data_IF_862541605945
#
_entry.id   IF_862541605945
#
_cell.length_a   1.000
_cell.length_b   1.000
_cell.length_c   1.000
_cell.angle_alpha   90.00
_cell.angle_beta   90.00
_cell.angle_gamma   90.00
#
_symmetry.space_group_name_H-M   'P 1'
#
loop_
_entity.id
_entity.type
_entity.pdbx_description
1 polymer ?
#
# COMPACT_ATOMS: atom_id res chain seq x y z
N UNK A 1 -0.95 -2.49 -0.26
CA UNK A 1 -2.40 -3.24 -0.86
C UNK A 1 -3.00 -3.62 -0.18
N UNK A 2 -4.49 -2.31 -0.44
CA UNK A 2 -5.43 -2.72 0.12
C UNK A 2 -6.92 -2.89 -0.83
N UNK A 3 -8.44 -3.18 0.18
CA UNK A 3 -9.38 -3.69 -0.69
C UNK A 3 -9.83 -2.32 -2.15
N UNK A 4 -9.10 -1.29 -2.08
CA UNK A 4 -9.49 0.06 -2.71
C UNK A 4 -8.41 -0.29 -4.09
N UNK A 5 -7.65 -1.09 -4.25
CA UNK A 5 -7.42 -2.03 -5.51
C UNK A 5 -7.83 -2.42 -6.36
N UNK A 6 -8.12 -3.42 -4.97
CA UNK A 6 -9.05 -5.04 -5.55
C UNK A 6 -10.82 -4.36 -6.46
N UNK A 7 -11.31 -3.01 -5.13
CA UNK A 7 -12.53 -2.24 -5.57
C UNK A 7 -12.59 -1.36 -7.01
N UNK A 8 -11.73 -0.73 -7.07
CA UNK A 8 -11.02 -0.02 -8.87
C UNK A 8 -10.63 -1.04 -9.82
N UNK A 9 -10.40 -2.36 -9.55
CA UNK A 9 -10.35 -3.17 -10.30
C UNK A 9 -8.85 -3.00 -11.44
N UNK A 10 -7.74 -2.78 -10.32
CA UNK A 10 -6.65 -2.59 -10.60
C UNK A 10 -5.28 -3.70 -10.46
N UNK A 11 -6.03 -4.99 -10.54
CA UNK A 11 -5.20 -6.02 -10.42
C UNK A 11 -4.18 -6.24 -11.46
N UNK A 12 -4.28 -5.72 -12.47
CA UNK A 12 -2.97 -5.89 -13.64
C UNK A 12 -2.47 -4.89 -13.56
N UNK A 13 -2.57 -3.21 -13.31
CA UNK A 13 -1.70 -2.24 -12.92
C UNK A 13 -1.19 -2.38 -12.05
N UNK A 14 -1.63 -3.03 -10.72
CA UNK A 14 -1.07 -3.05 -9.40
C UNK A 14 0.35 -4.40 -9.80
N UNK A 15 0.26 -5.39 -10.72
CA UNK A 15 1.15 -6.44 -10.75
C UNK A 15 2.34 -6.25 -11.45
N UNK A 16 1.74 -5.00 -13.10
CA UNK A 16 2.54 -4.79 -13.30
C UNK A 16 3.63 -3.40 -12.94
N UNK A 17 2.94 -2.69 -11.93
CA UNK A 17 3.83 -1.91 -11.16
C UNK A 17 4.89 -2.27 -9.87
N UNK A 18 4.34 -3.62 -9.38
CA UNK A 18 5.34 -4.58 -8.44
C UNK A 18 6.37 -5.28 -9.62
N UNK A 19 5.86 -5.46 -10.48
CA UNK A 19 7.01 -6.42 -11.64
C UNK A 19 7.86 -5.50 -11.81
N UNK A 20 7.15 -3.97 -12.48
CA UNK A 20 8.26 -3.11 -12.88
C UNK A 20 9.35 -2.64 -11.82
N UNK A 21 8.78 -2.27 -10.65
CA UNK A 21 9.17 -1.89 -9.53
C UNK A 21 10.29 -2.58 -8.75
N UNK A 22 10.30 -3.82 -8.82
CA UNK A 22 10.67 -4.57 -7.67
C UNK A 22 10.25 -4.73 -6.42
N UNK A 23 9.12 -4.00 -5.87
CA UNK A 23 9.23 -3.13 -4.65
C UNK A 23 8.45 -4.72 -3.97
N UNK A 24 9.08 -5.39 -3.10
CA UNK A 24 7.72 -5.97 -1.90
C UNK A 24 6.38 -5.46 -1.64
N UNK A 25 5.60 -6.28 -1.69
CA UNK A 25 4.42 -5.72 -1.34
C UNK A 25 4.04 -6.87 0.05
N UNK A 26 3.03 -5.95 0.44
CA UNK A 26 2.21 -6.87 1.65
C UNK A 26 0.88 -6.38 1.50
N UNK A 27 -0.35 -7.36 1.19
CA UNK A 27 -1.81 -7.27 1.17
C UNK A 27 -2.46 -7.22 2.33
N UNK A 28 -3.10 -5.88 2.72
CA UNK A 28 -4.18 -6.28 4.14
C UNK A 28 -5.25 -7.50 3.46
N UNK A 29 -6.21 -8.12 4.48
CA UNK A 29 -7.30 -8.97 4.98
C UNK A 29 -8.00 -8.84 3.01
N UNK A 30 -8.42 -7.79 2.81
CA UNK A 30 -9.33 -7.05 1.32
C UNK A 30 -8.53 -7.19 0.54
N UNK A 31 -6.99 -6.78 0.55
CA UNK A 31 -6.18 -6.78 -0.44
C UNK A 31 -5.77 -7.86 -1.26
N UNK A 32 -6.11 -9.29 -0.68
CA UNK A 32 -5.49 -10.31 -0.91
C UNK A 32 -6.32 -10.58 -1.87
N UNK A 33 -5.66 -11.62 -2.89
CA UNK A 33 -6.31 -11.24 -4.64
C UNK A 33 -5.46 -10.88 -5.46
N UNK A 34 -5.62 -9.56 -4.74
CA UNK A 34 -4.69 -8.49 -5.97
C UNK A 34 -3.67 -9.04 -6.44
N UNK A 35 -3.12 -9.80 -5.77
CA UNK A 35 -1.58 -10.31 -6.61
C UNK A 35 -1.20 -11.61 -5.71
N UNK A 36 -1.12 -12.59 -6.34
CA UNK A 36 -1.14 -13.89 -5.51
C UNK A 36 -0.26 -13.78 -4.28
N UNK A 37 -0.27 -14.44 -2.81
CA UNK A 37 1.02 -14.49 -2.07
C UNK A 37 2.28 -15.68 -2.52
N UNK A 38 1.67 -16.13 -3.14
CA UNK A 38 2.96 -16.87 -4.04
C UNK A 38 3.52 -16.19 -4.88
N UNK A 39 3.53 -15.29 -5.33
CA UNK A 39 4.42 -14.05 -6.04
C UNK A 39 5.58 -13.92 -4.89
N UNK A 40 6.87 -14.11 -5.50
CA UNK A 40 8.20 -13.75 -4.81
C UNK A 40 8.54 -12.64 -4.49
N UNK A 41 7.90 -11.61 -4.65
CA UNK A 41 8.15 -10.27 -3.84
C UNK A 41 6.58 -10.12 -3.15
N UNK A 42 6.20 -10.99 -2.43
CA UNK A 42 5.14 -11.17 -1.27
C UNK A 42 6.10 -11.54 0.01
N UNK A 43 5.96 -10.18 0.48
CA UNK A 43 6.51 -10.05 1.96
C UNK A 43 5.93 -10.77 3.20
N UNK A 44 4.38 -11.46 2.80
CA UNK A 44 3.22 -12.16 3.57
C UNK A 44 4.26 -12.17 4.71
N UNK A 45 4.88 -13.58 4.70
CA UNK A 45 5.97 -14.06 6.01
C UNK A 45 6.80 -13.42 6.78
N UNK A 46 6.87 -12.07 6.55
CA UNK A 46 8.02 -11.02 7.03
C UNK A 46 7.43 -9.96 7.19
N UNK A 47 5.69 -10.15 7.65
CA UNK A 47 5.14 -8.68 7.70
C UNK A 47 5.60 -7.54 8.26
N UNK A 48 5.73 -8.04 9.95
CA UNK A 48 6.28 -7.19 11.06
C UNK A 48 7.94 -6.70 10.40
N UNK A 49 8.91 -7.57 10.52
CA UNK A 49 9.88 -6.88 9.99
C UNK A 49 9.89 -5.63 9.00
N UNK A 50 9.14 -6.26 7.65
CA UNK A 50 8.90 -5.39 6.48
C UNK A 50 8.32 -3.88 7.00
N UNK A 51 6.92 -3.92 7.90
CA UNK A 51 6.78 -2.62 7.94
C UNK A 51 7.33 -1.96 9.01
N UNK A 52 8.21 -2.73 9.97
CA UNK A 52 9.10 -2.54 11.58
C UNK A 52 10.45 -1.32 10.51
N UNK A 53 10.81 -2.19 9.46
CA UNK A 53 12.23 -1.68 8.69
C UNK A 53 11.69 -0.96 7.78
N UNK A 54 10.39 -0.30 6.88
CA UNK A 54 10.45 0.03 5.76
C UNK A 54 10.38 1.79 6.24
N UNK A 55 11.80 2.39 4.94
CA UNK A 55 11.66 3.82 5.49
C UNK A 55 10.81 4.67 4.21
N UNK A 56 10.15 4.03 3.26
CA UNK A 56 8.64 4.73 2.69
C UNK A 56 8.06 3.54 2.15
N UNK A 57 6.75 3.77 2.62
CA UNK A 57 5.95 2.93 2.03
C UNK A 57 4.70 3.38 1.44
N UNK A 58 4.87 2.68 0.42
CA UNK A 58 3.80 3.13 -0.81
C UNK A 58 2.33 2.19 -0.24
N UNK A 59 1.24 2.81 0.22
CA UNK A 59 0.21 2.56 0.60
C UNK A 59 -0.97 2.78 -0.40
N UNK A 60 -1.69 1.59 -0.60
CA UNK A 60 -1.93 1.87 -1.85
C UNK A 60 -3.59 0.96 -1.72
N UNK A 61 -4.76 1.94 -1.70
CA UNK A 61 -6.03 1.79 -1.38
C UNK A 61 -6.13 0.99 -0.43
N UNK A 62 -5.54 1.33 0.72
CA UNK A 62 -5.72 1.02 2.35
C UNK A 62 -5.28 2.03 2.79
N UNK A 63 -6.53 1.51 4.21
CA UNK A 63 -6.68 2.63 5.52
C UNK A 63 -5.49 2.99 6.74
N UNK A 64 -4.51 3.81 7.27
CA UNK A 64 -4.15 3.12 8.55
C UNK A 64 -4.65 3.61 9.51
N UNK A 65 -5.87 2.60 9.36
CA UNK A 65 -6.83 1.99 10.63
C UNK A 65 -5.55 1.07 11.45
N UNK A 66 -6.36 0.86 12.14
CA UNK A 66 -6.22 -0.32 13.55
C UNK A 66 -4.95 -1.82 12.47
N UNK A 67 -6.33 -1.94 11.41
CA UNK A 67 -4.98 -3.56 10.80
C UNK A 67 -4.04 -3.18 10.83
N UNK A 68 -3.60 -2.10 10.39
CA UNK A 68 -1.90 -1.36 9.99
C UNK A 68 -1.51 -0.21 10.88
N UNK A 69 -1.96 -0.68 11.91
CA UNK A 69 -1.60 -0.19 13.31
C UNK A 69 -1.25 1.60 13.89
N UNK A 70 -2.51 1.71 12.77
CA UNK A 70 -2.27 3.57 12.36
C UNK A 70 -1.45 4.11 12.05
N UNK A 71 -0.15 3.41 11.36
CA UNK A 71 0.77 3.32 10.54
C UNK A 71 1.84 4.11 11.67
N UNK A 72 1.92 3.61 12.74
CA UNK A 72 3.05 4.23 13.83
C UNK A 72 3.82 3.52 14.75
N UNK A 73 4.64 3.82 15.34
CA UNK A 73 5.86 3.27 16.17
C UNK A 73 5.01 2.64 17.07
N UNK A 74 5.03 1.88 17.50
CA UNK A 74 6.42 0.76 17.37
C UNK A 74 6.44 -0.02 16.40
N UNK A 75 5.25 -0.52 15.46
CA UNK A 75 4.90 -1.76 14.44
C UNK A 75 5.43 -0.86 13.04
N UNK A 76 5.22 0.63 12.71
CA UNK A 76 6.01 1.37 11.88
C UNK A 76 7.40 1.46 12.23
N UNK A 77 8.15 2.34 11.48
CA UNK A 77 9.72 3.31 11.99
C UNK A 77 9.15 4.17 12.17
N UNK A 78 9.21 5.34 13.02
CA UNK A 78 8.94 6.32 13.68
C UNK A 78 9.29 7.52 12.53
N UNK A 79 10.16 7.30 11.98
CA UNK A 79 10.10 8.19 10.78
C UNK A 79 10.01 7.73 9.24
N UNK A 80 9.13 6.66 8.98
CA UNK A 80 8.41 5.86 8.18
C UNK A 80 8.13 6.99 6.84
N UNK A 81 8.21 7.31 5.67
CA UNK A 81 7.51 8.12 4.72
C UNK A 81 6.39 7.10 3.95
N UNK A 82 5.26 7.95 4.16
CA UNK A 82 3.72 7.34 2.89
C UNK A 82 3.75 8.40 2.28
N UNK A 83 3.79 7.58 1.05
CA UNK A 83 2.98 7.92 -0.33
C UNK A 83 1.51 7.17 -0.38
N UNK A 84 0.62 8.08 -0.66
CA UNK A 84 -0.79 7.38 -0.09
C UNK A 84 -1.72 7.62 -1.69
N UNK A 85 -2.06 6.59 -1.83
CA UNK A 85 -3.08 6.18 -3.17
C UNK A 85 -4.40 6.04 -2.23
N UNK A 86 -5.40 6.74 -2.46
CA UNK A 86 -6.66 6.36 -1.95
C UNK A 86 -7.67 7.56 -3.02
N UNK A 87 -9.03 7.21 -3.08
CA UNK A 87 -10.18 7.70 -3.91
C UNK A 87 -10.79 8.65 -2.80
N UNK A 88 -10.78 8.73 -1.80
CA UNK A 88 -10.82 9.04 -0.29
C UNK A 88 -10.18 10.45 -0.18
N UNK A 89 -10.28 11.72 -0.22
CA UNK A 89 -9.66 12.95 0.54
C UNK A 89 -9.52 13.08 1.81
N UNK A 90 -10.19 12.39 2.82
CA UNK A 90 -9.99 11.87 3.98
C UNK A 90 -9.47 11.57 4.69
N UNK A 91 -8.70 10.50 3.76
CA UNK A 91 -7.86 9.26 4.12
C UNK A 91 -6.35 9.96 4.18
N UNK A 92 -6.33 10.81 3.29
CA UNK A 92 -5.25 11.40 3.42
C UNK A 92 -5.04 12.59 4.76
N UNK A 93 -3.51 12.04 5.13
CA UNK A 93 -3.17 12.54 6.50
C UNK A 93 -3.31 12.75 7.76
N UNK A 94 -4.42 11.36 7.45
CA UNK A 94 -5.01 10.85 8.50
C UNK A 94 -4.09 9.94 9.22
N UNK A 95 -3.57 9.73 10.55
CA UNK A 95 -2.89 9.39 11.73
C UNK A 95 -1.63 9.23 11.09
N UNK A 96 -1.17 9.54 9.99
CA UNK A 96 0.06 9.77 9.34
C UNK A 96 -0.10 10.83 8.53
N UNK A 97 0.80 11.82 8.38
CA UNK A 97 1.35 12.49 6.89
C UNK A 97 1.42 12.02 5.90
N UNK A 98 0.54 12.49 5.24
CA UNK A 98 0.83 11.66 3.62
C UNK A 98 2.18 12.37 3.06
N UNK A 99 3.20 11.99 2.74
CA UNK A 99 4.00 12.77 2.21
C UNK A 99 3.66 13.32 0.36
N UNK A 100 3.47 11.95 -0.02
CA UNK A 100 2.80 12.25 -1.56
C UNK A 100 1.81 11.88 -1.43
N UNK A 101 0.66 12.78 -1.38
CA UNK A 101 -0.98 12.07 -1.64
C UNK A 101 -1.05 12.33 -2.90
N UNK A 102 -1.79 11.06 -3.65
CA UNK A 102 -2.04 10.62 -4.86
C UNK A 102 -4.04 10.31 -4.60
N UNK A 103 -4.72 11.39 -4.63
CA UNK A 103 -6.14 11.16 -4.43
C UNK A 103 -6.65 10.71 -5.61
N UNK A 104 -7.42 10.15 -5.98
CA UNK A 104 -8.19 9.24 -7.29
C UNK A 104 -8.36 8.02 -7.49
N UNK A 105 -8.85 7.38 -8.57
CA UNK A 105 -9.25 6.11 -9.07
C UNK A 105 -7.81 5.24 -9.21
N UNK A 106 -7.44 4.39 -8.41
CA UNK A 106 -6.42 3.53 -8.00
C UNK A 106 -5.87 2.91 -9.88
N UNK A 107 -6.35 2.57 -10.27
CA UNK A 107 -6.69 2.05 -11.96
C UNK A 107 -5.65 3.39 -12.64
N UNK A 108 -6.54 4.60 -12.55
CA UNK A 108 -5.98 5.43 -13.64
C UNK A 108 -4.52 5.79 -12.72
N UNK A 109 -4.24 6.05 -12.14
CA UNK A 109 -3.11 6.28 -11.19
C UNK A 109 -2.01 5.36 -11.51
N UNK A 110 -2.14 4.02 -11.17
CA UNK A 110 -1.51 3.47 -11.37
C UNK A 110 -1.05 3.10 -12.78
N UNK A 111 -1.64 3.18 -13.54
CA UNK A 111 -1.63 3.28 -15.68
C UNK A 111 -1.04 4.53 -15.61
N UNK A 112 -0.75 5.45 -15.02
CA UNK A 112 0.13 6.47 -15.07
C UNK A 112 1.22 6.47 -14.65
N UNK A 113 1.14 5.81 -13.90
CA UNK A 113 2.83 5.33 -13.12
C UNK A 113 3.87 4.02 -13.58
N UNK A 114 3.20 3.57 -14.03
CA UNK A 114 3.33 2.39 -15.18
C UNK A 114 3.73 3.27 -16.37
#
# INVERSE_FOLDING_TARGET
MGKGIAYAGAHDEMRQFVEATQIPFLATPMGKGVISDYHNLSAARARSEVLGGADVIFLCGARLNWILHFGIAPRFRKDVKIIQLDNDPHEMHTNVKSLIPLCGDAKVILGQLN
#
